data_IF_679872339087
#
_entry.id   IF_679872339087
#
_cell.length_a   1.000
_cell.length_b   1.000
_cell.length_c   1.000
_cell.angle_alpha   90.00
_cell.angle_beta   90.00
_cell.angle_gamma   90.00
#
_symmetry.space_group_name_H-M   'P 1'
#
loop_
_entity.id
_entity.type
_entity.pdbx_description
1 polymer ?
#
# COMPACT_ATOMS: atom_id res chain seq x y z
N UNK A 1 -10.44 17.87 -3.12
CA UNK A 1 -9.82 17.79 -4.50
C UNK A 1 -9.54 16.56 -4.56
N UNK A 2 -9.53 15.56 -5.10
CA UNK A 2 -8.61 13.77 -5.39
C UNK A 2 -7.93 14.03 -6.31
N UNK A 3 -6.69 13.93 -5.56
CA UNK A 3 -5.22 14.16 -6.61
C UNK A 3 -5.66 12.92 -7.43
N UNK A 4 -5.52 12.83 -8.32
CA UNK A 4 -5.28 11.95 -9.42
C UNK A 4 -3.64 10.85 -9.28
N UNK A 5 -3.41 10.44 -8.03
CA UNK A 5 -2.34 9.91 -7.81
C UNK A 5 -2.95 8.74 -7.71
N UNK A 6 -3.35 7.67 -8.82
CA UNK A 6 -3.58 6.74 -9.72
C UNK A 6 -2.11 5.53 -9.13
N UNK A 7 -1.41 5.09 -8.76
CA UNK A 7 -0.51 4.58 -8.72
C UNK A 7 -0.81 3.41 -9.23
N UNK A 8 0.07 2.94 -9.91
CA UNK A 8 -0.48 1.91 -10.47
C UNK A 8 1.21 0.44 -10.43
N UNK A 9 1.22 -0.73 -10.30
CA UNK A 9 1.67 -1.48 -9.89
C UNK A 9 1.30 -2.49 -11.35
N UNK A 10 2.60 -2.68 -12.14
CA UNK A 10 2.45 -3.57 -13.45
C UNK A 10 2.75 -4.72 -13.72
N UNK A 11 2.40 -5.53 -14.17
CA UNK A 11 2.94 -7.61 -14.02
C UNK A 11 2.83 -7.34 -15.44
N UNK A 12 4.42 -7.25 -16.21
CA UNK A 12 4.51 -8.19 -17.87
C UNK A 12 3.67 -9.50 -17.49
N UNK A 13 2.84 -9.20 -18.57
CA UNK A 13 2.46 -10.52 -18.78
C UNK A 13 3.57 -12.09 -19.57
N UNK A 14 4.51 -11.18 -19.71
CA UNK A 14 5.63 -12.61 -20.37
C UNK A 14 6.28 -12.93 -19.54
N UNK A 15 6.55 -12.54 -18.65
CA UNK A 15 7.31 -12.99 -17.32
C UNK A 15 6.75 -13.88 -16.33
N UNK A 16 7.53 -14.92 -16.22
CA UNK A 16 6.94 -16.40 -15.19
C UNK A 16 7.57 -15.80 -13.65
N UNK A 17 8.65 -14.82 -13.61
CA UNK A 17 8.18 -13.74 -12.24
C UNK A 17 7.80 -12.92 -12.02
N UNK A 18 6.51 -13.01 -11.15
CA UNK A 18 5.44 -12.43 -10.91
C UNK A 18 6.23 -11.28 -9.44
N UNK A 19 7.53 -10.65 -9.36
CA UNK A 19 7.30 -10.12 -8.56
C UNK A 19 7.33 -8.54 -8.37
N UNK A 20 7.10 -7.61 -7.61
CA UNK A 20 7.59 -6.42 -7.98
C UNK A 20 7.94 -5.85 -6.56
N UNK A 21 8.46 -4.52 -6.81
CA UNK A 21 8.98 -4.03 -5.67
C UNK A 21 7.77 -2.75 -5.02
N UNK A 22 7.59 -2.20 -3.94
CA UNK A 22 6.70 -1.34 -3.45
C UNK A 22 8.20 -0.76 -2.65
N UNK A 23 8.46 0.40 -2.84
CA UNK A 23 9.23 1.58 -2.33
C UNK A 23 8.66 2.28 -1.35
N UNK A 24 8.41 2.18 -0.27
CA UNK A 24 8.32 3.52 0.91
C UNK A 24 9.05 4.28 0.78
N UNK A 25 9.30 5.36 1.10
CA UNK A 25 10.35 6.46 1.05
C UNK A 25 9.38 7.56 2.19
N UNK A 26 10.32 7.26 2.99
CA UNK A 26 10.19 8.03 3.94
C UNK A 26 10.75 9.37 4.15
N UNK A 27 10.77 11.22 3.82
CA UNK A 27 11.26 11.85 3.62
C UNK A 27 11.11 12.93 4.75
N UNK A 28 10.70 12.50 6.04
CA UNK A 28 10.16 13.49 7.20
C UNK A 28 10.87 13.21 8.29
N UNK A 29 11.37 13.81 9.02
CA UNK A 29 12.07 14.00 10.51
C UNK A 29 11.12 13.18 11.39
N UNK A 30 10.54 12.20 11.22
CA UNK A 30 10.20 11.24 12.23
C UNK A 30 9.35 9.80 11.52
N UNK A 31 9.27 8.70 12.39
CA UNK A 31 8.77 7.46 11.55
C UNK A 31 7.48 7.15 11.31
N UNK A 32 7.14 6.54 10.19
CA UNK A 32 5.68 6.29 10.31
C UNK A 32 5.17 5.00 10.51
N UNK A 33 4.53 4.52 10.97
CA UNK A 33 3.99 2.63 10.83
C UNK A 33 2.87 3.03 9.28
N UNK A 34 3.36 2.14 8.82
CA UNK A 34 2.62 1.91 7.61
C UNK A 34 2.06 0.18 7.67
N UNK A 35 1.09 0.25 6.92
CA UNK A 35 -0.17 -1.15 6.99
C UNK A 35 -0.53 -1.20 5.82
N UNK A 36 -0.18 -2.55 4.74
CA UNK A 36 -0.78 -2.80 3.14
C UNK A 36 -1.29 -3.97 3.17
N UNK A 37 -2.60 -3.07 3.25
CA UNK A 37 -3.95 -4.46 2.78
C UNK A 37 -4.45 -4.71 1.14
N UNK A 38 -3.94 -6.18 1.13
CA UNK A 38 -3.96 -6.33 -0.83
C UNK A 38 -5.67 -6.52 -0.35
N UNK A 39 -6.03 -6.40 -1.87
CA UNK A 39 -7.62 -6.15 -2.32
C UNK A 39 -8.07 -8.26 -2.13
N UNK A 40 -7.11 -8.81 -2.29
CA UNK A 40 -7.10 -10.48 -2.10
C UNK A 40 -5.33 -10.99 -1.74
N UNK A 41 -5.72 -11.35 -0.93
CA UNK A 41 -4.98 -12.63 -0.36
C UNK A 41 -3.92 -13.77 -0.58
N UNK A 42 -5.24 -14.20 -1.53
CA UNK A 42 -5.09 -15.35 -2.59
C UNK A 42 -4.87 -14.97 -3.93
N UNK A 43 -4.36 -13.74 -4.59
CA UNK A 43 -3.56 -13.08 -5.49
C UNK A 43 -2.61 -12.89 -5.35
N UNK A 44 -2.49 -11.69 -4.21
CA UNK A 44 -1.37 -10.86 -3.73
C UNK A 44 -0.68 -11.24 -2.47
N UNK A 45 0.51 -11.66 -2.21
CA UNK A 45 1.35 -11.95 -1.50
C UNK A 45 2.22 -10.59 -1.20
N UNK A 46 2.41 -10.00 0.37
CA UNK A 46 3.49 -9.29 0.32
C UNK A 46 4.45 -9.58 1.54
N UNK A 47 5.28 -9.22 0.93
CA UNK A 47 6.68 -10.07 2.02
C UNK A 47 8.12 -8.72 2.22
N UNK A 48 8.26 -8.77 3.24
CA UNK A 48 8.10 -9.91 4.29
C UNK A 48 6.87 -9.78 5.06
N UNK A 49 5.88 -11.05 5.00
CA UNK A 49 5.07 -10.88 5.95
C UNK A 49 4.91 -10.82 7.61
N UNK A 50 4.09 -10.21 8.56
CA UNK A 50 4.57 -10.10 9.69
C UNK A 50 3.83 -11.34 10.05
N UNK A 51 4.44 -12.00 11.53
CA UNK A 51 3.79 -12.99 12.12
C UNK A 51 2.33 -13.10 12.50
N UNK A 52 1.81 -12.41 12.04
CA UNK A 52 0.13 -12.21 12.07
C UNK A 52 -0.63 -12.13 10.93
N UNK A 53 -0.07 -11.96 9.73
CA UNK A 53 -0.61 -12.31 8.47
C UNK A 53 -1.09 -10.99 7.84
N UNK A 54 -0.61 -9.78 8.47
CA UNK A 54 -1.03 -8.40 8.05
C UNK A 54 0.36 -7.75 7.78
N UNK A 55 0.61 -7.18 6.94
CA UNK A 55 1.80 -6.75 6.39
C UNK A 55 1.60 -5.16 6.70
N UNK A 56 2.79 -4.94 8.26
CA UNK A 56 3.00 -3.78 9.14
C UNK A 56 4.54 -3.49 8.93
N UNK A 57 4.51 -2.16 8.55
CA UNK A 57 6.32 -1.65 8.23
C UNK A 57 6.42 -0.59 9.35
N UNK A 58 7.84 -0.61 9.93
CA UNK A 58 8.13 0.82 10.35
C UNK A 58 9.26 1.30 9.50
N UNK A 59 9.11 2.83 8.82
CA UNK A 59 9.54 3.38 8.28
C UNK A 59 10.12 4.54 9.07
N UNK A 60 11.27 4.09 9.24
CA UNK A 60 11.80 5.16 9.88
C UNK A 60 12.42 6.71 9.21
N UNK A 61 12.72 7.30 10.39
CA UNK A 61 12.67 9.14 9.44
C UNK A 61 13.89 8.94 8.28
N UNK A 62 13.99 9.58 7.34
CA UNK A 62 14.93 9.66 5.89
C UNK A 62 15.13 8.51 5.76
N UNK A 63 14.19 7.32 5.86
CA UNK A 63 14.27 5.93 5.34
C UNK A 63 13.72 5.50 3.85
N UNK A 64 14.02 4.43 3.66
CA UNK A 64 13.42 4.19 2.48
C UNK A 64 13.24 2.76 2.96
N UNK A 65 12.05 1.82 2.69
CA UNK A 65 11.52 0.48 2.88
C UNK A 65 11.49 -0.28 1.71
N UNK A 66 11.69 -1.71 1.26
CA UNK A 66 11.55 -2.51 0.30
C UNK A 66 10.73 -3.36 0.48
N UNK A 67 9.50 -3.40 -0.22
CA UNK A 67 8.30 -4.22 -0.25
C UNK A 67 8.39 -5.21 -1.55
N UNK A 68 8.27 -6.50 -1.28
CA UNK A 68 8.10 -7.44 -2.35
C UNK A 68 7.27 -7.74 -2.46
N UNK A 69 5.74 -7.63 -3.48
CA UNK A 69 4.79 -7.96 -3.97
C UNK A 69 4.93 -9.00 -4.86
N UNK A 70 3.78 -9.59 -4.66
CA UNK A 70 4.11 -11.02 -5.52
C UNK A 70 2.45 -11.29 -6.14
N UNK A 71 2.68 -11.82 -7.53
CA UNK A 71 1.20 -11.99 -8.05
C UNK A 71 1.41 -13.63 -7.93
N UNK A 72 -0.09 -14.65 -7.06
CA UNK A 72 0.22 -15.52 -7.31
C UNK A 72 -0.96 -16.19 -8.09
N UNK A 73 -0.41 -17.42 -8.99
CA UNK A 73 -1.41 -17.82 -10.07
C UNK A 73 -1.42 -19.11 -9.92
N UNK A 74 -0.71 -19.86 -8.85
CA UNK A 74 -0.54 -21.01 -8.87
C UNK A 74 -1.98 -22.19 -8.63
N UNK A 75 -3.27 -21.26 -8.21
CA UNK A 75 -4.40 -21.89 -8.57
C UNK A 75 -5.47 -20.85 -8.82
N UNK A 76 -5.14 -20.19 -9.61
CA UNK A 76 -6.04 -18.98 -10.33
C UNK A 76 -5.24 -18.35 -12.02
N UNK A 77 -5.65 -19.36 -13.17
CA UNK A 77 -5.89 -18.74 -14.11
C UNK A 77 -5.99 -17.70 -14.89
N UNK A 78 -5.08 -16.25 -14.34
CA UNK A 78 -5.90 -14.79 -14.50
C UNK A 78 -5.57 -14.17 -15.52
N UNK A 79 -5.57 -15.41 -16.80
CA UNK A 79 -5.70 -14.99 -18.03
C UNK A 79 -6.92 -15.88 -18.82
N UNK A 80 -7.46 -16.19 -17.99
CA UNK A 80 -8.89 -16.95 -17.71
C UNK A 80 -10.46 -16.22 -17.32
N UNK A 81 -9.85 -15.67 -16.24
CA UNK A 81 -10.58 -14.66 -15.33
C UNK A 81 -10.26 -13.42 -15.23
N UNK A 82 -10.85 -12.74 -16.69
CA UNK A 82 -10.48 -11.40 -16.33
C UNK A 82 -10.78 -10.60 -15.67
N UNK A 83 -12.29 -10.89 -14.97
CA UNK A 83 -12.97 -9.93 -14.33
C UNK A 83 -12.22 -10.03 -12.52
N UNK A 84 -11.55 -11.09 -12.40
CA UNK A 84 -11.10 -10.91 -10.98
C UNK A 84 -9.54 -9.99 -10.83
N UNK A 85 -9.16 -9.91 -12.26
CA UNK A 85 -8.04 -8.68 -11.98
C UNK A 85 -8.97 -7.36 -12.01
N UNK A 86 -10.09 -6.89 -12.39
CA UNK A 86 -10.88 -5.76 -12.44
C UNK A 86 -10.58 -4.86 -11.32
N UNK A 87 -10.43 -5.67 -10.06
CA UNK A 87 -10.40 -5.21 -8.85
C UNK A 87 -9.22 -5.38 -8.07
N UNK A 88 -8.13 -5.35 -8.48
CA UNK A 88 -6.65 -6.00 -7.75
C UNK A 88 -6.35 -4.25 -7.73
N UNK A 89 -6.28 -4.53 -5.86
CA UNK A 89 -5.50 -2.70 -5.70
C UNK A 89 -4.15 -3.42 -4.44
N UNK A 90 -3.97 -2.55 -3.72
CA UNK A 90 -2.94 -2.00 -2.37
C UNK A 90 -3.31 -1.07 -2.11
N UNK A 91 -3.96 -1.04 -1.09
CA UNK A 91 -4.49 -0.22 -0.37
C UNK A 91 -3.06 0.00 0.88
N UNK A 92 -2.43 1.28 0.80
CA UNK A 92 -1.51 1.68 1.96
C UNK A 92 -2.15 2.49 3.09
N UNK A 93 -2.26 2.40 3.62
CA UNK A 93 -2.34 2.90 5.47
C UNK A 93 -1.45 3.13 6.24
N UNK A 94 -1.38 4.95 6.47
CA UNK A 94 -0.09 4.84 7.32
C UNK A 94 -0.48 5.85 8.56
N UNK A 95 0.35 6.21 9.98
CA UNK A 95 0.12 7.01 11.12
C UNK A 95 1.45 7.61 11.28
N UNK A 96 1.31 8.36 12.12
CA UNK A 96 2.29 9.43 11.86
C UNK A 96 3.29 9.04 13.41
N UNK A 97 2.40 8.36 14.32
CA UNK A 97 3.26 7.76 15.71
C UNK A 97 2.65 6.32 15.78
N UNK A 98 3.10 5.49 16.71
CA UNK A 98 2.83 4.42 17.64
C UNK A 98 1.73 4.90 18.51
N UNK A 99 0.32 4.57 18.11
CA UNK A 99 -0.66 4.63 18.52
C UNK A 99 -0.19 3.94 20.02
N UNK A 100 -0.85 4.82 21.71
CA UNK A 100 -0.59 4.10 22.44
C UNK A 100 -1.49 2.67 22.49
N UNK A 101 -1.00 2.15 23.44
CA UNK A 101 -0.65 0.62 23.62
C UNK A 101 -1.89 -0.13 23.10
N UNK A 102 -3.49 0.17 23.20
CA UNK A 102 -4.81 0.15 22.90
C UNK A 102 -5.27 0.56 21.44
N UNK A 103 -4.72 1.37 21.20
CA UNK A 103 -4.95 1.91 19.68
C UNK A 103 -4.41 1.30 18.91
N UNK A 104 -2.73 0.87 19.10
CA UNK A 104 -1.91 -0.26 18.19
C UNK A 104 -3.12 -1.34 17.71
N UNK A 105 -3.16 -2.40 19.36
CA UNK A 105 -4.34 -3.11 18.83
C UNK A 105 -5.33 -2.94 17.69
N UNK A 106 -6.27 -1.54 18.01
CA UNK A 106 -7.17 -1.26 17.33
C UNK A 106 -7.29 -1.01 15.58
N UNK A 107 -5.87 -0.52 15.72
CA UNK A 107 -5.13 -0.01 14.31
C UNK A 107 -4.79 -0.88 13.53
N UNK A 108 -4.23 -2.05 14.40
CA UNK A 108 -3.96 -3.53 13.56
C UNK A 108 -4.69 -4.34 13.26
N UNK A 109 -6.21 -4.20 14.55
CA UNK A 109 -7.35 -5.34 14.04
C UNK A 109 -8.16 -4.85 13.20
N UNK A 110 -8.24 -3.09 12.79
CA UNK A 110 -8.88 -2.80 12.12
C UNK A 110 -8.45 -1.93 10.72
N UNK A 111 -9.19 -2.66 9.58
CA UNK A 111 -8.88 -1.89 7.87
C UNK A 111 -9.43 -0.71 8.11
N UNK A 112 -9.82 -0.14 8.88
CA UNK A 112 -10.72 1.56 8.94
C UNK A 112 -10.42 2.20 10.42
N UNK A 113 -9.22 2.43 11.14
CA UNK A 113 -8.62 2.89 11.91
C UNK A 113 -9.17 4.63 12.19
N UNK A 114 -9.64 5.33 12.70
CA UNK A 114 -9.99 6.57 13.20
C UNK A 114 -8.97 7.69 12.64
N UNK A 115 -7.51 7.12 12.79
CA UNK A 115 -6.67 7.81 13.26
C UNK A 115 -5.45 7.56 11.48
N UNK A 116 -6.00 6.50 11.03
CA UNK A 116 -5.24 5.78 9.77
C UNK A 116 -5.72 6.45 8.47
N UNK A 117 -5.09 7.09 7.82
CA UNK A 117 -5.01 8.04 6.65
C UNK A 117 -4.52 7.02 5.21
N UNK A 118 -5.11 6.84 4.05
CA UNK A 118 -5.19 6.27 2.89
C UNK A 118 -3.92 7.28 2.42
N UNK A 119 -2.98 6.73 2.21
CA UNK A 119 -2.10 7.20 1.40
C UNK A 119 -1.92 6.92 -0.35
N UNK A 120 -2.44 6.00 -0.58
CA UNK A 120 -2.09 5.37 -1.81
C UNK A 120 -3.41 4.28 -2.38
N UNK A 121 -3.46 3.87 -2.68
CA UNK A 121 -4.52 2.71 -3.56
C UNK A 121 -3.66 2.61 -4.99
N UNK A 122 -2.96 1.18 -4.96
CA UNK A 122 -2.30 0.61 -5.91
C UNK A 122 -3.04 0.19 -6.95
N UNK A 123 -3.43 0.38 -8.09
CA UNK A 123 -4.20 -0.65 -9.33
C UNK A 123 -3.09 -1.60 -9.52
N UNK A 124 -3.44 -2.92 -9.39
CA UNK A 124 -2.59 -4.02 -10.07
C UNK A 124 -2.89 -4.23 -11.60
N UNK A 125 -2.16 -4.04 -12.51
CA UNK A 125 -2.21 -4.17 -13.60
C UNK A 125 -1.01 -5.16 -14.63
N UNK A 126 -2.18 -5.33 -15.63
CA UNK A 126 -1.19 -7.01 -16.34
C UNK A 126 -1.06 -6.18 -17.53
N UNK A 127 0.32 -5.90 -18.40
CA UNK A 127 0.59 -5.45 -19.64
C UNK A 127 1.45 -6.01 -20.28
N UNK A 128 1.32 -5.96 -21.89
CA UNK A 128 2.09 -6.93 -22.49
C UNK A 128 3.05 -5.83 -23.02
N UNK A 129 3.04 -4.43 -22.81
CA UNK A 129 3.63 -3.59 -23.52
C UNK A 129 4.63 -2.62 -22.03
N UNK A 130 3.89 -3.06 -21.11
CA UNK A 130 4.72 -2.21 -19.72
C UNK A 130 5.81 -3.23 -18.78
N UNK A 131 6.49 -2.82 -18.22
CA UNK A 131 7.70 -3.61 -17.53
C UNK A 131 7.67 -2.81 -16.35
N UNK A 132 7.04 -2.37 -15.29
CA UNK A 132 7.68 -1.42 -14.21
C UNK A 132 7.78 -2.30 -12.94
N UNK A 133 9.07 -2.55 -12.93
CA UNK A 133 9.92 -3.24 -11.68
C UNK A 133 9.50 -2.51 -10.38
N UNK A 134 9.20 -1.37 -10.03
CA UNK A 134 9.40 -0.50 -9.07
C UNK A 134 8.51 0.36 -9.14
N UNK A 135 7.81 0.59 -7.86
CA UNK A 135 6.83 1.73 -7.54
C UNK A 135 7.12 2.15 -6.46
N UNK A 136 7.46 3.74 -6.04
CA UNK A 136 8.15 4.33 -5.44
C UNK A 136 6.79 5.48 -4.55
N UNK A 137 6.05 5.07 -3.60
CA UNK A 137 5.50 5.80 -2.65
C UNK A 137 6.37 6.72 -1.84
N UNK A 138 6.04 7.98 -2.14
CA UNK A 138 6.43 9.03 -0.41
C UNK A 138 5.59 9.32 0.49
N UNK A 139 6.15 9.34 1.93
CA UNK A 139 5.37 9.19 2.79
C UNK A 139 5.82 10.81 3.36
N UNK A 140 4.46 11.31 3.19
CA UNK A 140 4.59 13.46 3.84
C UNK A 140 3.99 13.02 4.77
N UNK A 141 3.93 14.11 5.35
CA UNK A 141 4.25 14.57 6.77
C UNK A 141 2.00 14.49 6.36
N UNK A 142 1.50 13.67 7.28
CA UNK A 142 -0.05 13.48 7.27
C UNK A 142 -0.64 14.22 9.09
N UNK A 143 -0.70 15.51 8.81
CA UNK A 143 -1.28 16.54 9.42
C UNK A 143 -0.26 17.70 9.21
N UNK A 144 -1.52 18.71 9.09
CA UNK A 144 -2.30 20.25 9.26
C UNK A 144 -2.71 20.98 7.46
N UNK A 145 -3.27 20.05 6.78
CA UNK A 145 -4.22 20.59 6.24
C UNK A 145 -5.80 20.03 6.20
N UNK A 146 -6.49 20.05 6.98
CA UNK A 146 -7.70 19.75 7.22
C UNK A 146 -8.05 21.30 6.66
N UNK A 147 -9.33 20.46 6.01
CA UNK A 147 -9.70 22.04 5.08
C UNK A 147 -9.62 23.14 5.83
N UNK A 148 -8.97 24.81 6.21
CA UNK A 148 -8.88 25.70 6.84
C UNK A 148 -10.24 26.35 6.38
N UNK A 149 -11.38 26.20 7.64
CA UNK A 149 -12.56 26.79 7.83
C UNK A 149 -12.32 27.55 8.37
N UNK A 150 -11.31 29.05 7.98
CA UNK A 150 -11.51 30.46 7.57
C UNK A 150 -12.66 30.52 7.78
N UNK A 151 -13.53 30.69 8.90
CA UNK A 151 -14.34 32.19 9.03
C UNK A 151 -15.43 32.61 8.12
N UNK A 152 -16.35 32.75 8.00
CA UNK A 152 -17.16 34.03 8.58
C UNK A 152 -18.19 34.05 9.32
N UNK A 153 -18.22 34.88 10.60
CA UNK A 153 -19.33 35.30 11.26
C UNK A 153 -20.83 35.44 10.58
#
# INVERSE_FOLDING_TARGET
MLTDNNFRMIFPVSQSVRLRRLLLRNTNNKSFLVKIIPSSLKLLSITPLSQTGRSIYVVEADSTVYITVSLDQRGFNVDKDPEEMRYLHLDVYCVDQLPGKHALRGWLDSDSHPQSELVAALDIVRSRELAVLEVMLRLTNIGNEGPSRHITK
#
